data_IF_108207784134
#
_entry.id   IF_108207784134
#
_cell.length_a   1.000
_cell.length_b   1.000
_cell.length_c   1.000
_cell.angle_alpha   90.00
_cell.angle_beta   90.00
_cell.angle_gamma   90.00
#
_symmetry.space_group_name_H-M   'P 1'
#
loop_
_entity.id
_entity.type
_entity.pdbx_description
1 polymer ?
#
# COMPACT_ATOMS: atom_id res chain seq x y z
N UNK A 1 19.02 8.80 9.37
CA UNK A 1 17.93 9.24 8.12
C UNK A 1 16.99 10.02 9.03
N UNK A 2 16.95 10.84 8.83
CA UNK A 2 15.96 11.35 9.00
C UNK A 2 14.44 11.03 8.43
N UNK A 3 13.44 10.27 8.77
CA UNK A 3 12.41 10.19 8.42
C UNK A 3 11.98 11.36 7.90
N UNK A 4 11.09 12.45 7.22
CA UNK A 4 10.71 13.46 6.68
C UNK A 4 9.16 13.36 7.32
N UNK A 5 9.17 14.11 8.35
CA UNK A 5 7.70 14.28 8.92
C UNK A 5 6.65 14.50 7.78
N UNK A 6 7.10 15.10 6.95
CA UNK A 6 6.11 15.08 5.80
C UNK A 6 5.65 13.96 5.09
N UNK A 7 6.31 12.53 5.13
CA UNK A 7 5.87 11.63 4.51
C UNK A 7 4.98 11.44 5.45
N UNK A 8 5.13 10.41 6.39
CA UNK A 8 4.21 10.12 7.59
C UNK A 8 2.58 11.14 7.45
N UNK A 9 2.87 12.90 7.54
CA UNK A 9 2.00 13.51 7.88
C UNK A 9 0.81 13.14 5.90
N UNK A 10 1.37 12.95 5.18
CA UNK A 10 0.76 12.76 3.65
C UNK A 10 0.21 11.60 3.98
N UNK A 11 0.54 10.10 4.42
CA UNK A 11 -0.26 9.09 4.81
C UNK A 11 -1.29 9.30 5.58
N UNK A 12 -1.03 10.19 6.88
CA UNK A 12 -2.24 9.92 7.57
C UNK A 12 -3.37 11.33 6.88
N UNK A 13 -3.05 11.95 6.23
CA UNK A 13 -4.34 13.48 5.36
C UNK A 13 -4.63 12.23 4.46
N UNK A 14 -3.84 11.12 4.03
CA UNK A 14 -4.66 10.04 3.01
C UNK A 14 -5.64 9.10 3.38
N UNK A 15 -5.04 8.89 4.68
CA UNK A 15 -5.86 7.92 5.63
C UNK A 15 -7.19 8.57 5.80
N UNK A 16 -7.24 9.61 5.98
CA UNK A 16 -8.07 10.86 6.54
C UNK A 16 -9.34 10.54 5.95
N UNK A 17 -8.84 11.07 4.35
CA UNK A 17 -10.28 10.65 3.45
C UNK A 17 -10.22 9.24 2.86
N UNK A 18 -9.63 8.26 3.04
CA UNK A 18 -9.95 6.83 2.71
C UNK A 18 -11.36 6.29 3.91
N UNK A 19 -10.92 6.93 5.36
CA UNK A 19 -11.82 6.44 6.31
C UNK A 19 -13.00 7.54 6.07
N UNK A 20 -13.79 8.43 5.23
CA UNK A 20 -14.84 8.78 5.04
C UNK A 20 -15.02 7.71 3.89
N UNK A 21 -15.01 6.24 3.15
CA UNK A 21 -15.28 6.19 1.98
C UNK A 21 -16.97 5.04 2.35
N UNK A 22 -18.27 5.16 1.73
CA UNK A 22 -19.14 4.23 2.71
C UNK A 22 -19.04 3.03 1.75
N UNK A 23 -19.90 2.16 2.00
CA UNK A 23 -20.40 0.93 0.65
C UNK A 23 -20.77 1.70 -0.33
N UNK A 24 -20.50 0.99 -1.69
CA UNK A 24 -20.94 1.37 -2.99
C UNK A 24 -20.02 2.76 -3.37
N UNK A 25 -19.08 3.31 -2.36
CA UNK A 25 -18.08 4.35 -3.04
C UNK A 25 -17.45 4.44 -4.64
N UNK A 26 -17.42 3.32 -4.76
CA UNK A 26 -16.85 2.60 -6.41
C UNK A 26 -17.92 1.74 -7.30
N UNK A 27 -19.39 2.58 -6.73
CA UNK A 27 -20.27 1.48 -7.49
C UNK A 27 -21.33 0.39 -6.77
N UNK A 28 -21.70 -0.43 -7.19
CA UNK A 28 -22.61 -0.99 -6.57
C UNK A 28 -21.82 -2.36 -6.30
N UNK A 29 -22.26 -2.87 -4.78
CA UNK A 29 -21.13 -4.36 -4.72
C UNK A 29 -19.62 -3.62 -4.40
N UNK A 30 -19.15 -2.39 -3.87
CA UNK A 30 -18.17 -1.97 -3.54
C UNK A 30 -18.35 -1.92 -1.91
N UNK A 31 -17.56 -2.20 -1.03
CA UNK A 31 -17.46 -2.25 0.13
C UNK A 31 -16.33 -1.47 0.61
N UNK A 32 -16.57 -0.62 1.36
CA UNK A 32 -15.72 0.70 2.24
C UNK A 32 -14.32 -0.65 2.76
N UNK A 33 -12.91 0.43 2.46
CA UNK A 33 -11.83 -0.33 2.89
C UNK A 33 -11.83 -0.71 4.36
N UNK A 34 -11.44 -1.35 4.66
CA UNK A 34 -11.39 -2.65 6.27
C UNK A 34 -10.73 -1.20 7.44
N UNK A 35 -11.89 -1.10 8.61
CA UNK A 35 -10.96 -0.29 9.74
C UNK A 35 -9.99 -1.12 9.89
N UNK A 36 -10.21 -2.60 10.25
CA UNK A 36 -8.00 -3.11 10.89
C UNK A 36 -7.18 -3.00 10.14
N UNK A 37 -7.45 -2.60 8.84
CA UNK A 37 -6.43 -2.29 8.03
C UNK A 37 -6.07 -0.66 7.91
N UNK A 38 -7.27 -0.04 8.02
CA UNK A 38 -6.66 1.84 8.46
C UNK A 38 -6.08 1.74 9.25
N UNK A 39 -6.43 1.06 10.52
CA UNK A 39 -5.46 1.39 11.60
C UNK A 39 -4.21 0.53 11.52
N UNK A 40 -4.07 -0.31 10.86
CA UNK A 40 -2.85 -1.10 11.07
C UNK A 40 -1.57 0.24 9.90
N UNK A 41 -2.55 0.36 8.65
CA UNK A 41 -1.44 1.64 8.75
C UNK A 41 -1.13 2.79 9.01
N UNK A 42 -2.06 2.97 9.82
CA UNK A 42 -1.72 4.35 11.02
C UNK A 42 -1.12 4.25 11.70
N UNK A 43 -0.72 2.65 12.06
CA UNK A 43 0.40 2.29 13.34
C UNK A 43 1.62 2.15 12.82
N UNK A 44 1.88 1.97 11.32
CA UNK A 44 2.61 1.64 10.39
C UNK A 44 3.23 2.94 9.22
N UNK A 45 2.83 3.85 9.52
CA UNK A 45 2.75 5.21 8.57
C UNK A 45 4.43 5.30 8.65
N UNK A 46 5.24 5.21 9.26
CA UNK A 46 6.66 5.20 8.91
C UNK A 46 7.14 3.99 8.32
N UNK A 47 6.96 3.00 8.39
CA UNK A 47 7.21 2.07 7.10
C UNK A 47 6.49 2.22 6.02
N UNK A 48 5.16 2.74 5.55
CA UNK A 48 4.69 3.64 4.62
C UNK A 48 5.80 4.52 4.18
N UNK A 49 5.79 5.57 4.96
CA UNK A 49 6.82 6.61 4.42
C UNK A 49 8.52 6.07 4.10
N UNK A 50 9.06 5.25 4.62
CA UNK A 50 10.03 4.75 5.02
C UNK A 50 11.21 4.58 3.38
N UNK A 51 10.31 5.08 2.34
CA UNK A 51 10.91 5.32 1.27
C UNK A 51 11.18 6.66 0.45
N UNK A 52 12.33 7.34 -0.14
CA UNK A 52 12.18 8.38 -1.05
C UNK A 52 11.10 8.43 -2.27
N UNK A 53 10.31 7.38 -2.37
CA UNK A 53 9.33 7.14 -3.46
C UNK A 53 8.13 7.80 -2.94
N UNK A 54 7.43 8.73 -3.83
CA UNK A 54 5.88 8.85 -3.70
C UNK A 54 5.23 7.72 -3.81
N UNK A 55 4.62 7.47 -2.61
CA UNK A 55 3.66 6.29 -2.42
C UNK A 55 2.59 6.75 -2.19
N UNK A 56 1.31 6.23 -3.15
CA UNK A 56 0.14 6.35 -3.47
C UNK A 56 -0.73 5.11 -2.76
N UNK A 57 -1.32 5.94 -1.68
CA UNK A 57 -2.44 5.30 -1.05
C UNK A 57 -3.52 4.74 -1.88
N UNK A 58 -4.55 3.82 -1.99
CA UNK A 58 -5.72 3.41 -2.92
C UNK A 58 -6.32 2.81 -2.35
N UNK A 59 -7.77 2.84 -2.47
CA UNK A 59 -8.62 2.17 -1.59
C UNK A 59 -9.37 1.09 -2.67
N UNK A 60 -9.85 -0.10 -2.45
CA UNK A 60 -9.72 -1.57 -3.64
C UNK A 60 -11.29 -1.45 -3.18
N UNK A 61 -11.88 -1.86 -4.05
CA UNK A 61 -13.87 -2.13 -4.45
C UNK A 61 -13.94 -3.14 -2.92
N UNK A 62 -13.14 -4.06 -3.05
CA UNK A 62 -13.73 -5.03 -1.80
C UNK A 62 -12.99 -5.25 -0.36
N UNK A 63 -13.01 -3.67 0.08
CA UNK A 63 -11.75 -3.49 1.17
C UNK A 63 -10.71 -3.54 1.48
N UNK A 64 -10.12 -3.86 0.25
CA UNK A 64 -8.52 -3.72 0.77
C UNK A 64 -7.55 -2.36 0.18
N UNK A 65 -6.58 -2.32 0.97
CA UNK A 65 -5.79 -0.71 0.34
C UNK A 65 -4.87 -1.44 -0.28
N UNK A 66 -4.29 -0.94 -1.57
CA UNK A 66 -3.36 -0.87 -2.56
C UNK A 66 -2.18 0.73 -2.43
N UNK A 67 -0.79 0.44 -1.85
CA UNK A 67 0.07 1.02 -1.55
C UNK A 67 0.94 0.81 -3.05
N UNK A 68 0.65 2.20 -3.75
CA UNK A 68 1.54 2.20 -5.39
C UNK A 68 2.43 3.24 -5.50
N UNK A 69 3.65 2.67 -5.91
CA UNK A 69 4.81 3.72 -6.52
C UNK A 69 5.67 3.12 -7.81
N UNK A 70 6.36 3.84 -8.10
CA UNK A 70 7.15 3.41 -9.59
C UNK A 70 8.55 4.20 -9.62
N UNK A 71 9.36 3.08 -10.02
CA UNK A 71 10.63 3.73 -10.23
C UNK A 71 10.29 4.08 -11.51
N UNK A 72 11.81 4.41 -12.62
CA UNK A 72 12.30 4.69 -14.04
C UNK A 72 12.15 3.35 -14.45
N UNK A 73 12.06 2.10 -13.56
CA UNK A 73 12.43 0.59 -14.42
C UNK A 73 10.74 0.06 -14.29
N UNK A 74 10.60 -0.27 -12.73
CA UNK A 74 9.51 -0.99 -12.39
C UNK A 74 8.67 -0.28 -12.09
N UNK A 75 6.96 -0.47 -12.04
CA UNK A 75 5.98 -0.37 -11.00
C UNK A 75 5.44 -1.20 -10.24
N UNK A 76 5.19 -0.79 -8.93
CA UNK A 76 5.14 -1.74 -7.85
C UNK A 76 3.88 -1.36 -7.17
N UNK A 77 3.49 -2.89 -6.62
CA UNK A 77 2.38 -2.48 -5.72
C UNK A 77 2.38 -3.51 -4.53
N UNK A 78 1.58 -3.04 -3.35
CA UNK A 78 1.24 -3.63 -2.18
C UNK A 78 0.39 -3.33 -1.93
N UNK A 79 -0.83 -4.53 -2.51
CA UNK A 79 -2.27 -5.01 -1.76
C UNK A 79 -2.62 -5.59 -0.80
N UNK A 80 -2.54 -4.79 0.28
CA UNK A 80 -3.08 -5.33 1.91
C UNK A 80 -4.64 -5.45 2.17
N UNK A 81 -4.89 -7.01 2.39
CA UNK A 81 -6.42 -7.13 2.36
C UNK A 81 -6.68 -7.75 3.89
N UNK A 82 -8.20 -7.92 3.28
CA UNK A 82 -8.74 -7.99 5.03
C UNK A 82 -8.26 -8.96 6.11
N UNK A 83 -8.57 -10.13 4.87
CA UNK A 83 -7.64 -11.45 5.70
C UNK A 83 -6.38 -11.57 6.22
N UNK A 84 -5.93 -10.62 6.52
CA UNK A 84 -4.25 -10.46 7.06
C UNK A 84 -3.31 -11.46 6.21
N UNK A 85 -3.50 -10.51 4.50
CA UNK A 85 -2.83 -11.28 3.64
C UNK A 85 -1.90 -10.09 2.48
N UNK A 86 -0.98 -9.85 1.97
CA UNK A 86 -0.34 -8.95 1.90
C UNK A 86 -0.21 -9.37 0.32
N UNK A 87 -0.21 -8.73 -1.08
CA UNK A 87 -0.18 -9.37 -2.31
C UNK A 87 1.13 -8.10 -3.20
N UNK A 88 2.01 -8.36 -3.56
CA UNK A 88 3.30 -8.00 -3.73
C UNK A 88 3.62 -7.95 -5.18
N UNK A 89 3.30 -6.99 -6.35
CA UNK A 89 3.64 -7.11 -7.55
C UNK A 89 4.45 -6.33 -7.89
N UNK A 90 5.51 -6.67 -8.91
CA UNK A 90 6.32 -6.29 -9.52
C UNK A 90 6.44 -6.14 -11.29
N UNK A 91 6.20 -4.90 -11.64
CA UNK A 91 5.63 -4.45 -12.80
C UNK A 91 7.01 -4.32 -13.60
N UNK A 92 8.08 -4.64 -14.44
CA UNK A 92 9.40 -4.26 -14.92
C UNK A 92 9.03 -4.03 -16.54
N UNK A 93 8.72 -2.83 -16.38
CA UNK A 93 8.06 -1.73 -17.90
C UNK A 93 8.79 -1.99 -18.90
N UNK A 94 10.44 -2.30 -18.61
CA UNK A 94 11.38 -2.21 -19.37
C UNK A 94 11.32 -3.63 -20.11
N UNK A 95 11.06 -4.84 -19.32
CA UNK A 95 11.44 -6.46 -20.04
C UNK A 95 10.39 -6.55 -19.97
N UNK A 96 8.65 -6.29 -19.71
CA UNK A 96 7.71 -6.89 -19.76
C UNK A 96 7.53 -8.05 -18.52
N UNK A 97 8.60 -8.19 -18.08
CA UNK A 97 8.70 -9.28 -16.72
C UNK A 97 7.52 -8.85 -15.79
N UNK A 98 6.54 -9.91 -14.91
CA UNK A 98 5.85 -9.77 -14.10
C UNK A 98 5.86 -10.67 -12.87
N UNK A 99 6.60 -10.15 -11.18
CA UNK A 99 6.54 -10.80 -10.24
C UNK A 99 5.70 -10.51 -9.24
N UNK A 100 4.96 -11.80 -8.81
CA UNK A 100 4.47 -11.64 -7.45
C UNK A 100 4.42 -12.71 -6.57
N UNK A 101 4.41 -12.05 -5.36
CA UNK A 101 4.27 -12.80 -4.16
C UNK A 101 2.69 -12.35 -3.00
N UNK A 102 2.04 -13.81 -2.58
CA UNK A 102 2.03 -13.46 -1.09
C UNK A 102 2.38 -13.95 -0.54
N UNK A 103 2.39 -12.81 0.67
CA UNK A 103 2.68 -12.85 2.21
C UNK A 103 2.08 -12.79 3.47
N UNK A 104 2.43 -13.02 5.04
CA UNK A 104 1.37 -12.29 5.70
C UNK A 104 1.70 -11.12 5.82
N UNK A 105 0.39 -10.24 6.32
CA UNK A 105 0.35 -8.82 6.50
C UNK A 105 1.22 -8.34 7.48
N UNK A 106 2.92 -7.85 6.92
CA UNK A 106 3.76 -7.74 8.32
C UNK A 106 4.26 -6.51 8.12
N UNK A 107 4.69 -5.63 8.71
CA UNK A 107 4.98 -4.21 8.41
C UNK A 107 6.49 -4.24 8.07
N UNK A 108 6.98 -5.25 8.64
CA UNK A 108 8.71 -5.35 8.19
C UNK A 108 8.85 -5.55 6.87
N UNK A 109 7.81 -6.84 6.57
CA UNK A 109 8.26 -7.57 5.10
C UNK A 109 7.63 -6.37 4.10
N UNK A 110 6.31 -5.70 4.51
CA UNK A 110 5.68 -4.12 3.90
C UNK A 110 6.97 -3.52 3.56
N UNK A 111 8.14 -2.62 4.70
CA UNK A 111 8.59 -1.72 4.94
C UNK A 111 10.26 -2.35 3.72
N UNK A 112 10.40 -3.42 3.69
CA UNK A 112 11.34 -3.71 2.87
C UNK A 112 11.24 -4.05 1.82
N UNK A 113 9.78 -4.53 1.31
CA UNK A 113 9.38 -4.24 0.14
C UNK A 113 9.33 -2.76 -0.38
N UNK A 114 8.91 -1.92 -0.08
CA UNK A 114 8.57 -0.58 -0.24
C UNK A 114 10.02 -0.19 -0.47
N UNK A 115 11.40 -0.85 0.36
CA UNK A 115 12.38 -0.26 0.12
C UNK A 115 13.18 -0.32 -0.74
N UNK A 116 13.16 -1.88 -0.80
CA UNK A 116 14.00 -2.37 -1.81
C UNK A 116 13.51 -3.01 -3.30
N UNK A 117 12.08 -2.90 -3.35
CA UNK A 117 11.24 -3.44 -4.37
C UNK A 117 11.75 -4.67 -4.89
N UNK A 118 12.45 -5.90 -3.79
CA UNK A 118 12.90 -7.12 -3.98
C UNK A 118 11.27 -7.68 -3.11
N UNK A 119 10.54 -8.70 -3.98
CA UNK A 119 10.12 -9.85 -3.12
C UNK A 119 10.65 -10.68 -2.37
N UNK A 120 11.03 -10.59 -1.27
CA UNK A 120 11.83 -11.14 -0.40
C UNK A 120 10.90 -12.30 -0.09
#
# INVERSE_FOLDING_TARGET
MMHSTTGREAVMQRLSKIRTLEDGWLGAGSVAPDADLLDWIERHADAVASSSHVISLIPVGDGALALQWKTSACEYTAELRPDNQMYLYVDNTQTDEFDEKTTGLDAASLEAFIVTGVLA
#
